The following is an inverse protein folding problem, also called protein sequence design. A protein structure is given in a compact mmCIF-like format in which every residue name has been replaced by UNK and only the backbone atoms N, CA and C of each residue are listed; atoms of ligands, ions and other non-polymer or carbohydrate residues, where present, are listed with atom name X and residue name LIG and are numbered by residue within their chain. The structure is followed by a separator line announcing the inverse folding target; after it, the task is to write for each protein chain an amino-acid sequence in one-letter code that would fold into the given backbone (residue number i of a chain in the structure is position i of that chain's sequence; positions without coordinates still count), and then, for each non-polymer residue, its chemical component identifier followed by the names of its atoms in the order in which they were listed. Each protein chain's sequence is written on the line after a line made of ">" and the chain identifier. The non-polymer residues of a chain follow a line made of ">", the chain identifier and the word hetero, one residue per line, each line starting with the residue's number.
data_IF_064555136884
#
_entry.id   IF_064555136884
#
_cell.length_a   1.000
_cell.length_b   1.000
_cell.length_c   1.000
_cell.angle_alpha   90.00
_cell.angle_beta   90.00
_cell.angle_gamma   90.00
#
_symmetry.space_group_name_H-M   'P 1'
#
loop_
_entity.id
_entity.type
_entity.pdbx_description
1 polymer ?
#
# COMPACT_ATOMS: atom_id res chain seq x y z
N UNK A 1 0.34 11.36 2.28
CA UNK A 1 -0.60 11.96 2.72
C UNK A 1 -1.32 12.58 2.45
N UNK A 2 -2.46 12.60 3.11
CA UNK A 2 -3.76 13.18 2.52
C UNK A 2 -4.40 14.22 3.67
N UNK A 3 -5.58 14.96 3.52
CA UNK A 3 -6.21 15.31 4.85
C UNK A 3 -7.50 14.98 4.46
N UNK A 4 -8.31 14.38 5.64
CA UNK A 4 -9.89 13.94 5.49
C UNK A 4 -10.57 15.36 4.80
N UNK A 5 -11.80 15.13 4.79
CA UNK A 5 -12.59 16.07 4.02
C UNK A 5 -13.04 17.42 4.86
N UNK A 6 -13.53 16.61 6.09
CA UNK A 6 -12.97 17.38 7.33
C UNK A 6 -12.05 18.57 7.65
N UNK A 7 -10.84 18.10 7.91
CA UNK A 7 -9.94 19.00 7.82
C UNK A 7 -9.19 19.85 6.46
N UNK A 8 -9.67 19.21 5.46
CA UNK A 8 -9.44 20.50 4.06
C UNK A 8 -10.85 21.28 4.59
N UNK A 9 -11.86 20.83 4.95
CA UNK A 9 -12.87 22.19 5.03
C UNK A 9 -12.21 23.45 6.57
N UNK A 10 -11.81 23.15 7.07
CA UNK A 10 -11.46 23.60 8.58
C UNK A 10 -10.28 24.48 7.68
N UNK A 11 -9.20 23.65 6.96
CA UNK A 11 -7.96 24.64 6.85
C UNK A 11 -8.28 24.97 5.68
N UNK A 12 -9.27 25.26 4.89
CA UNK A 12 -9.79 26.23 3.39
C UNK A 12 -9.81 26.68 4.17
N UNK A 13 -10.83 27.41 5.33
CA UNK A 13 -10.67 28.52 5.91
C UNK A 13 -9.51 29.04 6.77
N UNK A 14 -8.89 28.28 7.50
CA UNK A 14 -7.81 28.96 8.46
C UNK A 14 -6.25 29.43 7.71
N UNK A 15 -5.82 29.22 6.90
CA UNK A 15 -5.23 29.07 6.08
C UNK A 15 -5.23 29.84 4.41
N UNK A 16 -6.15 31.39 4.53
CA UNK A 16 -6.27 31.78 3.47
C UNK A 16 -6.95 31.64 2.50
N UNK A 17 -8.21 31.06 2.62
CA UNK A 17 -9.40 30.46 1.62
C UNK A 17 -9.17 29.11 0.65
N UNK A 18 -10.41 29.13 0.86
CA UNK A 18 -10.45 27.63 -0.78
C UNK A 18 -8.94 26.70 -0.05
N UNK A 19 -9.01 26.13 -1.78
CA UNK A 19 -7.81 25.18 -2.11
C UNK A 19 -6.58 25.10 -1.83
N UNK A 20 -6.21 26.69 -1.88
CA UNK A 20 -4.85 26.92 -1.67
C UNK A 20 -4.04 26.82 -0.13
N UNK A 21 -5.60 27.41 1.03
CA UNK A 21 -5.01 26.40 2.39
C UNK A 21 -5.22 25.64 2.60
N UNK A 22 -5.79 24.35 1.82
CA UNK A 22 -5.60 23.07 1.87
C UNK A 22 -4.12 22.72 1.29
N UNK A 23 -3.90 23.10 0.21
CA UNK A 23 -2.42 22.89 0.20
C UNK A 23 -1.37 23.40 0.61
N UNK A 24 -1.31 24.38 1.16
CA UNK A 24 -0.70 25.00 2.20
C UNK A 24 -0.33 23.98 3.08
N UNK A 25 -1.28 23.39 3.72
CA UNK A 25 -1.48 22.63 4.99
C UNK A 25 -0.84 21.17 4.55
N UNK A 26 -1.00 20.64 3.91
CA UNK A 26 -0.29 19.45 3.00
C UNK A 26 1.10 19.82 2.88
N UNK A 27 1.54 20.88 2.63
CA UNK A 27 2.73 20.89 1.88
C UNK A 27 3.49 21.43 3.22
N UNK A 28 2.94 21.76 4.37
CA UNK A 28 3.55 22.06 5.72
C UNK A 28 3.61 20.47 6.26
N UNK A 29 2.75 19.95 6.29
CA UNK A 29 3.08 18.60 7.14
C UNK A 29 3.84 17.63 6.17
N UNK A 30 4.04 17.54 4.60
CA UNK A 30 5.05 17.02 3.70
C UNK A 30 6.30 17.24 3.96
N UNK A 31 6.51 18.82 4.93
CA UNK A 31 7.55 19.40 4.95
C UNK A 31 8.35 18.54 6.73
N UNK A 32 7.00 18.71 7.51
CA UNK A 32 7.23 18.19 8.51
C UNK A 32 7.83 16.47 8.57
N UNK A 33 6.99 15.64 7.63
CA UNK A 33 7.87 14.20 7.57
C UNK A 33 8.92 14.26 7.08
N UNK A 34 9.28 15.22 5.85
CA UNK A 34 10.41 15.13 5.78
C UNK A 34 11.73 15.08 6.79
N UNK A 35 11.35 16.52 7.63
CA UNK A 35 12.30 16.64 8.44
C UNK A 35 12.86 15.48 9.66
N UNK A 36 11.20 14.79 9.99
CA UNK A 36 11.42 13.64 10.65
C UNK A 36 11.96 12.35 10.06
N UNK A 37 12.08 12.28 8.78
CA UNK A 37 12.57 11.33 7.75
C UNK A 37 13.67 11.28 8.06
N UNK A 38 14.41 12.58 7.61
CA UNK A 38 15.79 12.92 8.12
C UNK A 38 16.55 12.84 9.37
N UNK A 39 15.89 12.73 9.94
CA UNK A 39 16.05 12.89 11.54
C UNK A 39 16.61 11.84 12.12
N UNK A 40 15.56 10.77 11.27
CA UNK A 40 15.72 9.52 11.69
C UNK A 40 16.76 8.69 10.08
N UNK A 41 17.62 9.27 9.89
CA UNK A 41 18.99 8.89 9.07
C UNK A 41 17.93 8.44 7.42
N UNK A 42 16.64 8.56 7.05
CA UNK A 42 16.43 8.20 6.16
C UNK A 42 16.54 9.44 4.82
N UNK A 43 16.87 9.20 3.42
CA UNK A 43 17.32 9.64 2.57
C UNK A 43 15.50 9.54 1.62
N UNK A 44 15.37 10.95 1.10
CA UNK A 44 13.62 10.79 1.28
C UNK A 44 14.13 11.80 0.08
N UNK A 45 12.73 11.79 -1.18
CA UNK A 45 12.32 12.98 -2.05
C UNK A 45 10.90 12.96 -2.46
N UNK A 46 10.27 13.98 -2.85
CA UNK A 46 9.18 14.36 -3.30
C UNK A 46 9.53 13.92 -4.77
N UNK A 47 8.12 13.85 -5.17
CA UNK A 47 7.58 13.01 -6.57
C UNK A 47 6.58 14.31 -7.38
N UNK A 48 7.65 14.59 -8.37
CA UNK A 48 6.83 15.18 -9.48
C UNK A 48 5.19 14.79 -9.42
N UNK A 49 4.31 15.22 -10.56
CA UNK A 49 3.09 14.43 -11.39
C UNK A 49 3.45 13.10 -12.00
N UNK A 50 4.63 13.58 -12.63
CA UNK A 50 4.73 12.22 -14.14
C UNK A 50 5.56 11.18 -13.01
N UNK A 51 6.73 11.32 -12.22
CA UNK A 51 7.19 10.57 -11.78
C UNK A 51 6.66 9.76 -10.34
N UNK A 52 5.37 10.20 -9.67
CA UNK A 52 4.46 9.83 -9.08
C UNK A 52 3.41 8.92 -9.89
N UNK A 53 3.28 9.52 -11.21
CA UNK A 53 2.51 8.12 -12.22
C UNK A 53 3.30 6.88 -12.65
N UNK A 54 4.93 7.69 -12.91
CA UNK A 54 5.81 6.16 -13.03
C UNK A 54 5.57 4.70 -11.96
N UNK A 55 5.85 6.03 -10.71
CA UNK A 55 5.96 5.29 -8.99
C UNK A 55 4.67 4.63 -8.70
N UNK A 56 3.37 4.88 -9.20
CA UNK A 56 2.50 4.23 -9.03
C UNK A 56 2.09 2.94 -10.37
N UNK A 57 2.75 3.16 -11.33
CA UNK A 57 2.16 1.71 -12.43
C UNK A 57 3.03 1.15 -11.64
N UNK A 58 4.83 1.06 -11.48
CA UNK A 58 5.61 0.90 -10.64
C UNK A 58 5.42 -0.42 -9.82
N UNK A 59 4.68 0.61 -8.15
CA UNK A 59 4.55 0.22 -7.40
C UNK A 59 3.62 -0.60 -7.43
N UNK A 60 2.28 -0.61 -8.71
CA UNK A 60 0.93 -1.54 -8.57
C UNK A 60 1.67 -2.12 -9.53
N UNK A 61 2.62 -2.86 -9.87
CA UNK A 61 3.30 -3.38 -10.85
C UNK A 61 2.31 -3.98 -11.95
N UNK A 62 1.82 -3.07 -12.74
CA UNK A 62 0.98 -2.24 -13.81
C UNK A 62 2.07 -2.30 -15.10
N UNK A 63 3.43 -2.11 -14.76
CA UNK A 63 4.46 -2.34 -15.59
C UNK A 63 4.71 -3.22 -15.89
N UNK A 64 4.36 -4.05 -15.54
CA UNK A 64 4.59 -6.08 -15.44
C UNK A 64 3.24 -6.48 -16.64
N UNK A 65 2.77 -5.91 -16.58
CA UNK A 65 1.22 -6.09 -17.87
C UNK A 65 0.32 -5.11 -18.45
N UNK A 66 0.94 -4.32 -19.76
CA UNK A 66 0.15 -3.77 -20.54
C UNK A 66 -1.40 -3.96 -20.45
N UNK A 67 -1.73 -5.31 -20.51
CA UNK A 67 -2.66 -5.85 -21.38
C UNK A 67 -4.11 -5.38 -19.79
N UNK A 68 -5.29 -5.09 -20.08
CA UNK A 68 -5.86 -5.63 -19.58
C UNK A 68 -6.61 -6.47 -18.34
N UNK A 69 -6.19 -6.23 -17.15
CA UNK A 69 -6.60 -7.02 -16.30
C UNK A 69 -8.14 -7.53 -15.42
N UNK A 70 -8.58 -8.89 -15.69
CA UNK A 70 -9.66 -9.02 -15.05
C UNK A 70 -9.67 -9.79 -13.60
N UNK A 71 -10.66 -9.29 -12.64
CA UNK A 71 -10.81 -9.84 -11.46
C UNK A 71 -11.17 -11.45 -11.56
N UNK A 72 -10.57 -12.20 -10.73
CA UNK A 72 -11.20 -13.97 -10.37
C UNK A 72 -11.22 -13.67 -9.02
N UNK A 73 -12.08 -14.67 -8.65
CA UNK A 73 -12.17 -14.69 -6.87
C UNK A 73 -10.57 -14.63 -5.96
N UNK A 74 -9.88 -15.43 -7.01
CA UNK A 74 -8.25 -15.50 -6.55
C UNK A 74 -7.71 -14.64 -6.80
N UNK A 75 -7.67 -13.71 -7.64
CA UNK A 75 -6.70 -12.68 -8.07
C UNK A 75 -6.86 -11.57 -8.96
N UNK A 76 -6.30 -11.00 -9.52
CA UNK A 76 -6.06 -9.57 -10.85
C UNK A 76 -5.19 -10.43 -11.97
N UNK A 77 -5.66 -11.00 -12.90
CA UNK A 77 -5.11 -11.80 -14.04
C UNK A 77 -5.14 -10.63 -15.02
N UNK A 78 -4.22 -10.69 -15.89
CA UNK A 78 -4.02 -10.29 -17.27
C UNK A 78 -2.16 -10.43 -17.93
N UNK A 79 -1.85 -10.29 -19.46
CA UNK A 79 -0.93 -10.35 -19.47
C UNK A 79 -0.11 -11.87 -19.49
N UNK A 80 -0.84 -12.68 -18.85
CA UNK A 80 0.20 -14.23 -18.71
C UNK A 80 0.78 -13.88 -16.92
N UNK A 81 0.15 -12.67 -16.31
CA UNK A 81 0.49 -12.67 -14.97
C UNK A 81 -0.82 -12.83 -14.08
N UNK A 82 -0.86 -12.76 -12.34
CA UNK A 82 -1.76 -12.56 -11.76
C UNK A 82 -1.25 -11.99 -10.43
N UNK A 83 -1.88 -11.02 -10.22
CA UNK A 83 -1.81 -10.05 -8.67
C UNK A 83 -2.61 -10.89 -7.50
N UNK A 84 -2.32 -10.64 -6.21
CA UNK A 84 -2.84 -11.44 -5.18
C UNK A 84 -2.39 -10.15 -4.40
N UNK A 85 -3.69 -10.23 -3.13
CA UNK A 85 -3.48 -9.36 -2.11
C UNK A 85 -3.73 -10.03 -1.18
N UNK A 86 -3.20 -9.78 0.04
CA UNK A 86 -3.17 -10.59 1.39
C UNK A 86 -3.38 -9.38 2.51
N UNK A 87 -4.14 -9.48 3.76
CA UNK A 87 -4.16 -8.74 4.52
C UNK A 87 -3.47 -9.07 5.52
N UNK A 88 -2.45 -8.20 6.12
CA UNK A 88 -1.81 -9.05 7.46
C UNK A 88 -2.13 -8.66 8.50
N UNK A 89 -2.54 -9.49 9.97
CA UNK A 89 -3.21 -9.19 11.28
C UNK A 89 -1.81 -9.51 11.66
N UNK A 90 -1.47 -8.45 12.02
CA UNK A 90 -0.20 -8.39 13.37
C UNK A 90 -0.37 -8.16 14.14
N UNK A 91 0.05 -8.91 15.69
CA UNK A 91 -0.22 -9.07 17.21
C UNK A 91 0.82 -7.25 17.48
N UNK A 92 0.01 -6.50 18.55
CA UNK A 92 1.07 -5.73 19.07
C UNK A 92 2.20 -5.74 18.99
N UNK A 93 3.26 -4.73 18.92
CA UNK A 93 4.82 -4.93 18.69
C UNK A 93 5.11 -5.55 17.61
N UNK A 94 4.47 -6.12 16.68
CA UNK A 94 5.06 -6.72 15.41
C UNK A 94 6.12 -6.34 14.92
N UNK A 95 7.32 -6.77 14.73
CA UNK A 95 8.20 -6.57 13.94
C UNK A 95 8.09 -6.20 12.19
N UNK A 96 8.18 -4.84 11.48
CA UNK A 96 7.91 -5.66 9.86
C UNK A 96 9.00 -5.31 9.38
N UNK A 97 10.02 -4.97 9.62
CA UNK A 97 11.30 -4.96 8.82
C UNK A 97 11.82 -6.45 8.44
N UNK A 98 12.20 -7.65 9.51
CA UNK A 98 12.08 -9.04 8.92
C UNK A 98 11.42 -9.60 8.25
N UNK A 99 10.37 -8.98 7.97
CA UNK A 99 8.76 -9.98 7.54
C UNK A 99 8.95 -9.23 6.17
N UNK A 100 9.20 -7.81 6.09
CA UNK A 100 9.72 -7.30 4.58
C UNK A 100 10.92 -8.27 3.81
N UNK A 101 11.71 -8.35 4.86
CA UNK A 101 13.45 -8.96 4.17
C UNK A 101 13.17 -10.03 3.54
N UNK A 102 12.49 -10.90 4.31
CA UNK A 102 11.93 -12.17 3.98
C UNK A 102 10.81 -12.68 2.87
N UNK A 103 10.00 -11.50 2.81
CA UNK A 103 8.99 -11.71 1.58
C UNK A 103 9.93 -11.12 0.43
N UNK A 104 10.53 -10.24 0.44
CA UNK A 104 11.84 -9.46 -0.53
C UNK A 104 12.17 -10.47 -1.10
N UNK A 105 13.05 -11.72 0.06
CA UNK A 105 13.89 -12.20 -0.76
C UNK A 105 13.20 -13.70 -1.44
N UNK A 106 11.85 -13.54 -1.66
CA UNK A 106 11.30 -14.74 -2.72
C UNK A 106 11.57 -14.20 -3.72
N UNK A 107 11.44 -15.23 -4.71
CA UNK A 107 11.21 -14.99 -6.36
C UNK A 107 10.03 -13.97 -7.19
N UNK A 108 9.61 -13.27 -6.22
CA UNK A 108 8.12 -12.82 -6.79
C UNK A 108 8.70 -11.43 -7.72
N UNK A 109 8.35 -11.55 -8.74
CA UNK A 109 8.71 -10.24 -9.75
C UNK A 109 8.39 -9.02 -8.58
N UNK A 110 7.65 -8.53 -8.24
CA UNK A 110 6.88 -7.25 -7.73
C UNK A 110 6.24 -7.91 -6.33
N UNK A 111 6.45 -7.05 -5.52
CA UNK A 111 6.15 -7.11 -4.01
C UNK A 111 5.64 -5.35 -3.44
N UNK A 112 4.62 -4.93 -2.82
CA UNK A 112 4.09 -3.95 -2.36
C UNK A 112 3.59 -4.33 -1.03
N UNK A 113 4.02 -3.90 -0.08
CA UNK A 113 3.44 -3.67 1.19
C UNK A 113 3.49 -2.30 1.65
N UNK A 114 2.05 -1.94 2.00
CA UNK A 114 1.35 -0.94 2.00
C UNK A 114 0.83 -1.02 3.05
N UNK A 115 0.82 0.50 4.61
CA UNK A 115 0.58 0.31 5.33
C UNK A 115 -0.15 1.89 5.49
N UNK A 116 -1.31 2.22 6.18
CA UNK A 116 -1.87 3.43 6.49
C UNK A 116 -1.94 3.65 8.05
N UNK A 117 -1.52 5.00 8.11
CA UNK A 117 -1.51 5.75 9.19
C UNK A 117 -2.60 6.45 9.77
N UNK A 118 -3.59 6.38 9.92
CA UNK A 118 -4.46 7.17 10.83
C UNK A 118 -4.44 8.24 11.96
N UNK A 119 -4.32 9.28 12.36
CA UNK A 119 -4.31 10.11 13.44
C UNK A 119 -5.54 9.41 14.18
N UNK A 120 -5.14 8.93 15.43
CA UNK A 120 -6.68 8.37 16.62
C UNK A 120 -7.48 7.49 16.46
N UNK A 121 -7.32 6.76 15.19
CA UNK A 121 -7.73 5.47 14.61
C UNK A 121 -7.08 4.27 15.16
N UNK A 122 -7.46 3.19 15.46
CA UNK A 122 -7.04 1.93 14.90
C UNK A 122 -6.21 1.27 13.74
N UNK A 123 -4.71 1.44 13.58
CA UNK A 123 -4.29 0.95 12.10
C UNK A 123 -4.73 -0.47 11.31
N UNK A 124 -5.65 -0.34 10.51
CA UNK A 124 -6.20 -0.90 9.38
C UNK A 124 -4.84 -1.92 9.35
N UNK A 125 -5.57 -2.84 9.27
CA UNK A 125 -4.21 -4.27 8.93
C UNK A 125 -3.70 -3.81 7.42
N UNK A 126 -2.29 -3.47 7.43
CA UNK A 126 -1.31 -3.41 6.20
C UNK A 126 -1.68 -4.43 5.46
N UNK A 127 -1.21 -4.15 3.75
CA UNK A 127 -1.94 -5.03 2.89
C UNK A 127 -0.44 -5.28 2.38
N UNK A 128 -0.32 -6.99 1.74
CA UNK A 128 0.19 -6.97 0.96
C UNK A 128 0.01 -7.72 -0.52
N UNK A 129 0.78 -6.70 -1.62
CA UNK A 129 0.74 -7.53 -2.79
C UNK A 129 1.86 -8.01 -3.00
N UNK A 130 1.19 -9.29 -3.91
CA UNK A 130 2.55 -10.10 -4.93
C UNK A 130 2.00 -10.05 -6.20
N UNK A 131 2.98 -9.72 -7.26
CA UNK A 131 2.61 -9.89 -8.80
C UNK A 131 3.79 -11.33 -9.08
N UNK A 132 3.32 -12.16 -9.60
CA UNK A 132 3.88 -13.13 -10.78
C UNK A 132 3.15 -13.87 -11.66
N UNK A 133 4.00 -14.82 -12.65
CA UNK A 133 3.45 -15.49 -13.65
C UNK A 133 2.63 -16.43 -12.84
N UNK A 134 1.55 -16.55 -13.71
CA UNK A 134 0.31 -17.27 -13.70
C UNK A 134 0.12 -18.32 -13.13
N UNK A 135 1.48 -19.16 -13.80
CA UNK A 135 1.86 -20.55 -13.35
C UNK A 135 2.27 -20.72 -11.75
N UNK A 136 2.79 -19.55 -11.83
CA UNK A 136 3.85 -19.19 -10.39
C UNK A 136 3.41 -19.07 -8.95
N UNK A 137 1.62 -18.28 -9.04
CA UNK A 137 1.77 -16.94 -8.35
C UNK A 137 0.92 -18.00 -7.14
N UNK A 138 0.81 -19.46 -7.34
CA UNK A 138 0.35 -19.86 -6.01
C UNK A 138 0.93 -20.54 -5.28
N UNK A 139 1.96 -21.24 -5.59
CA UNK A 139 3.02 -21.63 -4.90
C UNK A 139 3.76 -20.47 -3.86
N UNK A 140 3.89 -19.19 -4.55
CA UNK A 140 4.58 -17.93 -4.15
C UNK A 140 3.50 -17.58 -3.04
N UNK A 141 2.44 -17.39 -3.41
CA UNK A 141 1.15 -17.17 -2.12
C UNK A 141 1.26 -18.30 -0.41
N UNK A 142 1.64 -19.27 -1.34
CA UNK A 142 2.03 -20.19 -0.17
C UNK A 142 3.35 -19.87 0.72
N UNK A 143 4.61 -19.65 -0.08
CA UNK A 143 5.32 -19.56 0.62
C UNK A 143 5.75 -18.06 1.16
N UNK A 144 4.74 -17.11 1.12
CA UNK A 144 4.72 -15.50 1.36
C UNK A 144 3.32 -15.87 2.93
N UNK A 145 2.45 -16.68 3.26
CA UNK A 145 1.54 -16.94 4.12
C UNK A 145 2.14 -17.74 4.98
N UNK A 146 3.53 -18.64 4.62
CA UNK A 146 4.28 -19.07 5.78
C UNK A 146 5.29 -18.57 6.28
N UNK A 147 5.93 -17.83 5.13
CA UNK A 147 6.55 -16.75 6.00
C UNK A 147 6.05 -15.57 6.92
N UNK A 148 5.21 -14.66 6.79
CA UNK A 148 4.28 -13.98 7.28
C UNK A 148 3.89 -14.77 9.17
N UNK A 149 2.92 -16.21 8.80
CA UNK A 149 2.67 -17.09 9.77
C UNK A 149 4.10 -16.79 10.66
N UNK A 150 5.06 -17.43 10.23
CA UNK A 150 6.62 -17.63 10.80
C UNK A 150 6.88 -16.36 11.70
N UNK A 151 6.53 -14.79 11.12
CA UNK A 151 6.58 -13.84 11.43
C UNK A 151 5.96 -13.12 12.36
N UNK A 152 4.80 -13.76 12.83
CA UNK A 152 3.82 -13.81 13.86
C UNK A 152 2.42 -12.44 13.33
N UNK A 153 2.65 -12.37 12.09
CA UNK A 153 1.89 -11.77 11.29
C UNK A 153 1.44 -12.42 10.26
N UNK A 154 0.14 -13.21 10.76
CA UNK A 154 -0.50 -14.36 9.43
C UNK A 154 -1.41 -13.29 8.15
N UNK A 155 -0.86 -13.74 7.02
CA UNK A 155 -1.57 -13.39 5.88
C UNK A 155 -3.02 -13.98 5.51
N UNK A 156 -3.93 -13.11 5.55
CA UNK A 156 -5.73 -13.72 4.62
C UNK A 156 -5.30 -13.26 3.22
N UNK A 157 -5.84 -14.54 2.72
CA UNK A 157 -6.20 -13.67 1.15
C UNK A 157 -7.78 -12.77 0.81
N UNK A 158 -7.40 -11.69 0.03
CA UNK A 158 -8.68 -11.09 -0.17
C UNK A 158 -9.23 -11.47 -1.54
N UNK A 159 -9.79 -12.77 -0.96
CA UNK A 159 -10.86 -13.10 -2.50
C UNK A 159 -11.90 -12.55 -2.55
N UNK A 160 -11.94 -12.30 -3.86
CA UNK A 160 -13.61 -11.50 -4.15
C UNK A 160 -12.98 -10.02 -4.40
N UNK A 161 -11.64 -9.55 -3.81
CA UNK A 161 -11.65 -7.90 -3.56
C UNK A 161 -10.47 -7.71 -4.32
N UNK A 162 -9.54 -8.31 -4.98
CA UNK A 162 -8.46 -8.16 -5.59
C UNK A 162 -8.18 -7.11 -5.98
N UNK A 163 -8.56 -6.65 -7.12
CA UNK A 163 -9.19 -4.72 -8.17
C UNK A 163 -9.33 -4.27 -6.91
N UNK A 164 -9.81 -4.01 -6.40
CA UNK A 164 -10.09 -2.67 -4.82
C UNK A 164 -8.20 -2.97 -4.43
N UNK A 165 -8.13 -4.24 -3.45
CA UNK A 165 -6.77 -4.35 -2.81
C UNK A 165 -5.69 -3.94 -3.92
N UNK A 166 -5.48 -4.35 -4.99
CA UNK A 166 -4.11 -3.37 -5.42
C UNK A 166 -4.11 -2.35 -5.94
N UNK A 167 -5.58 -1.18 -6.06
CA UNK A 167 -5.41 -0.48 -5.81
C UNK A 167 -5.43 0.77 -4.09
N UNK A 168 -5.85 -0.24 -3.51
CA UNK A 168 -5.74 -0.19 -1.85
C UNK A 168 -4.27 0.11 -1.86
N UNK A 169 -3.61 -1.00 -2.37
CA UNK A 169 -2.14 -1.00 -2.23
C UNK A 169 -1.31 0.21 -2.83
N UNK A 170 -1.63 1.18 -3.82
CA UNK A 170 -1.20 2.16 -4.34
C UNK A 170 -0.69 3.19 -3.23
N UNK A 171 0.26 4.07 -3.15
CA UNK A 171 0.47 5.48 -2.43
C UNK A 171 -0.58 6.41 -2.34
N UNK A 172 -1.45 6.69 -3.72
CA UNK A 172 -2.59 7.26 -4.31
C UNK A 172 -4.04 7.21 -3.30
N UNK A 173 -3.98 5.68 -3.23
CA UNK A 173 -5.54 5.20 -2.74
C UNK A 173 -6.01 6.09 -1.47
N UNK A 174 -7.71 5.66 -1.72
CA UNK A 174 -8.22 6.50 -0.89
C UNK A 174 -8.86 5.44 -0.18
N UNK A 175 -9.13 4.30 -0.16
CA UNK A 175 -9.56 3.62 0.48
C UNK A 175 -8.75 2.36 1.24
N UNK A 176 -8.59 2.29 2.77
CA UNK A 176 -8.12 1.38 2.93
C UNK A 176 -9.11 0.14 3.39
N UNK A 177 -9.46 -0.87 2.91
CA UNK A 177 -10.37 -2.14 2.82
C UNK A 177 -10.31 -2.66 4.88
N UNK A 178 -11.40 -1.92 5.13
CA UNK A 178 -12.05 -2.14 6.20
C UNK A 178 -12.04 -3.47 6.54
N UNK A 179 -11.61 -4.46 6.53
CA UNK A 179 -11.65 -5.79 7.28
C UNK A 179 -12.20 -5.37 8.41
N UNK A 180 -13.16 -5.29 8.80
CA UNK A 180 -13.60 -5.68 10.25
C UNK A 180 -13.34 -6.71 10.83
N UNK A 181 -12.79 -6.98 11.79
CA UNK A 181 -12.11 -8.35 12.20
C UNK A 181 -13.24 -8.56 13.04
N UNK A 182 -13.93 -9.74 12.15
CA UNK A 182 -14.80 -10.21 13.37
C UNK A 182 -13.97 -11.33 14.21
#
# INVERSE_FOLDING_TARGET
>A
MRLSVRDARTEAVTRGGGALGVHRTVAAAVGRLGKALHAAGLAHRLLGRDELGAALISGAGLDLTPEPQSETWTGLRGGGWTQRCLALRARAGAAWGPLVDAVTATSAPSHTLAAVVRPGDRPAPPLLRVAAPADHVEALVKVVRDIARRAGVPARPLDGEHGPAVYATAPVARRVIDHRAE
#
